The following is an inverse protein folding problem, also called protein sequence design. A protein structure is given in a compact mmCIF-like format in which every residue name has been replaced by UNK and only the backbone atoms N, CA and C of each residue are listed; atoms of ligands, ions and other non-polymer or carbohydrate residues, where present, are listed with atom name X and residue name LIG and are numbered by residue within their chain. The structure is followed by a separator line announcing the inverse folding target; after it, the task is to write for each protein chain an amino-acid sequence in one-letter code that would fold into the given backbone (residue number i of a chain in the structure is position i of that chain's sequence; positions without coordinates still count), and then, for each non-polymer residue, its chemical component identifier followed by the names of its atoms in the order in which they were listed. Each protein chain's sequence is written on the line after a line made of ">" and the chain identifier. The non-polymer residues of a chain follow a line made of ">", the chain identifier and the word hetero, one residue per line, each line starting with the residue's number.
data_IF_354837898418
#
_entry.id   IF_354837898418
#
_cell.length_a   1.000
_cell.length_b   1.000
_cell.length_c   1.000
_cell.angle_alpha   90.00
_cell.angle_beta   90.00
_cell.angle_gamma   90.00
#
_symmetry.space_group_name_H-M   'P 1'
#
loop_
_entity.id
_entity.type
_entity.pdbx_description
1 polymer ?
#
# COMPACT_ATOMS: atom_id res chain seq x y z
N UNK A 1 -9.46 7.87 14.32
CA UNK A 1 -8.89 6.67 13.23
C UNK A 1 -8.86 7.45 11.71
N UNK A 2 -7.96 6.57 11.22
CA UNK A 2 -8.05 7.16 9.72
C UNK A 2 -8.44 5.81 8.65
N UNK A 3 -9.07 5.86 7.69
CA UNK A 3 -9.03 4.61 6.74
C UNK A 3 -7.37 5.02 5.26
N UNK A 4 -7.04 4.01 5.68
CA UNK A 4 -5.25 4.35 4.44
C UNK A 4 -5.99 3.22 3.71
N UNK A 5 -5.96 3.78 2.27
CA UNK A 5 -6.05 2.79 0.85
C UNK A 5 -4.80 3.03 0.08
N UNK A 6 -3.99 2.06 -0.51
CA UNK A 6 -3.19 2.15 -1.27
C UNK A 6 -3.79 1.26 -2.70
N UNK A 7 -3.36 1.87 -3.68
CA UNK A 7 -2.96 0.70 -4.75
C UNK A 7 -2.04 0.83 -5.33
N UNK A 8 -1.32 -0.06 -5.97
CA UNK A 8 -0.21 -0.87 -6.21
C UNK A 8 0.23 -1.86 -7.24
N UNK A 9 1.24 -2.42 -7.65
CA UNK A 9 1.89 -3.15 -8.85
C UNK A 9 1.87 -4.59 -7.91
N UNK A 10 1.62 -5.80 -8.49
CA UNK A 10 2.46 -6.74 -7.73
C UNK A 10 3.53 -6.58 -7.05
N UNK A 11 4.41 -5.85 -8.20
CA UNK A 11 5.95 -5.85 -7.80
C UNK A 11 6.39 -5.34 -6.18
N UNK A 12 5.31 -3.96 -6.11
CA UNK A 12 5.59 -3.43 -4.85
C UNK A 12 4.70 -4.00 -3.35
N UNK A 13 4.04 -5.07 -3.71
CA UNK A 13 3.33 -5.89 -2.82
C UNK A 13 4.38 -6.00 -1.53
N UNK A 14 5.16 -6.89 -1.48
CA UNK A 14 5.96 -6.79 -0.49
C UNK A 14 6.56 -5.88 0.33
N UNK A 15 6.70 -4.98 -0.14
CA UNK A 15 7.45 -3.66 0.53
C UNK A 15 5.75 -2.85 1.34
N UNK A 16 4.95 -2.89 0.76
CA UNK A 16 3.57 -2.44 1.08
C UNK A 16 3.12 -2.95 2.34
N UNK A 17 3.16 -4.35 2.37
CA UNK A 17 2.67 -5.28 3.56
C UNK A 17 3.76 -5.38 4.43
N UNK A 18 5.42 -5.14 3.94
CA UNK A 18 6.01 -4.82 5.03
C UNK A 18 6.10 -3.71 6.07
N UNK A 19 5.93 -2.85 5.10
CA UNK A 19 5.09 -1.51 5.60
C UNK A 19 4.07 -1.29 6.70
N UNK A 20 2.81 -2.17 6.28
CA UNK A 20 1.69 -2.29 7.12
C UNK A 20 1.92 -2.98 8.51
N UNK A 21 2.96 -3.87 8.14
CA UNK A 21 3.34 -4.72 9.48
C UNK A 21 4.35 -3.77 10.30
N UNK A 22 5.18 -3.55 10.14
CA UNK A 22 5.97 -2.34 11.02
C UNK A 22 5.32 -1.67 11.60
N UNK A 23 4.54 -1.31 11.13
CA UNK A 23 3.60 0.04 11.75
C UNK A 23 2.48 -0.98 12.66
N UNK A 24 2.64 -2.14 13.03
CA UNK A 24 1.41 -2.73 13.05
C UNK A 24 -0.11 -2.93 13.21
N UNK A 25 -0.39 -2.46 11.73
CA UNK A 25 -1.15 -1.88 11.05
C UNK A 25 -2.04 -3.45 10.26
N UNK A 26 -3.25 -3.86 11.06
CA UNK A 26 -3.96 -5.12 10.21
C UNK A 26 -4.72 -4.16 8.80
N UNK A 27 -4.38 -5.11 7.49
CA UNK A 27 -4.40 -4.69 7.02
C UNK A 27 -5.68 -5.55 5.96
N UNK A 28 -6.47 -5.75 4.84
CA UNK A 28 -7.00 -6.43 3.96
C UNK A 28 -6.70 -6.35 2.46
N UNK A 29 -6.04 -7.20 1.59
CA UNK A 29 -5.59 -7.10 0.16
C UNK A 29 -6.92 -7.55 -0.76
N UNK A 30 -6.96 -6.99 -1.61
CA UNK A 30 -7.90 -7.45 -2.87
C UNK A 30 -6.91 -7.22 -4.12
N UNK A 31 -7.49 -8.28 -5.34
CA UNK A 31 -6.86 -7.62 -6.33
C UNK A 31 -7.91 -6.51 -7.23
N UNK A 32 -7.11 -5.91 -7.81
CA UNK A 32 -7.82 -4.99 -8.29
C UNK A 32 -7.70 -4.98 -9.97
N UNK A 33 -8.35 -5.01 -10.83
CA UNK A 33 -8.21 -4.55 -12.13
C UNK A 33 -8.39 -3.45 -12.87
N UNK A 34 -6.97 -2.44 -13.58
CA UNK A 34 -7.48 -1.84 -14.42
C UNK A 34 -7.03 -2.71 -16.07
N UNK A 35 -8.00 -1.74 -17.03
CA UNK A 35 -7.66 -2.03 -18.46
C UNK A 35 -7.09 -2.92 -18.73
N UNK A 36 -5.62 -2.54 -18.52
CA UNK A 36 -4.45 -3.47 -19.21
C UNK A 36 -3.89 -3.95 -17.57
N UNK A 37 -3.94 -3.24 -16.44
CA UNK A 37 -2.66 -4.24 -15.30
C UNK A 37 -3.03 -4.19 -14.15
N UNK A 38 -2.71 -5.64 -13.82
CA UNK A 38 -3.23 -6.20 -12.05
C UNK A 38 -2.82 -5.56 -11.45
N UNK A 39 -3.66 -4.91 -10.56
CA UNK A 39 -3.09 -4.00 -9.42
C UNK A 39 -3.92 -4.86 -7.97
N UNK A 40 -3.27 -4.32 -7.01
CA UNK A 40 -3.27 -4.71 -5.71
C UNK A 40 -3.50 -3.72 -4.84
N UNK A 41 -4.96 -3.87 -4.11
CA UNK A 41 -5.16 -2.84 -3.18
C UNK A 41 -5.30 -2.96 -1.58
N UNK A 42 -4.16 -2.21 -1.19
CA UNK A 42 -4.64 -2.73 0.26
C UNK A 42 -5.20 -1.59 1.06
N UNK A 43 -6.31 -1.99 2.03
CA UNK A 43 -6.84 -1.36 2.75
C UNK A 43 -6.49 -1.82 4.33
N UNK A 44 -6.29 -0.40 5.39
CA UNK A 44 -6.04 -0.75 6.40
C UNK A 44 -6.80 0.75 7.52
N UNK A 45 -6.92 0.23 8.72
CA UNK A 45 -7.62 1.33 9.76
C UNK A 45 -6.63 1.27 10.79
N UNK A 46 -6.02 3.17 10.71
CA UNK A 46 -4.68 3.43 11.47
C UNK A 46 -5.22 4.62 12.46
N UNK A 47 -4.78 4.68 13.30
CA UNK A 47 -4.77 5.43 14.44
C UNK A 47 -4.01 6.75 13.62
N UNK A 48 -4.60 7.80 13.93
CA UNK A 48 -4.21 8.90 13.77
C UNK A 48 -3.02 9.75 13.81
N UNK A 49 -2.40 9.64 14.70
CA UNK A 49 -0.73 9.51 15.32
C UNK A 49 0.06 9.09 14.07
N UNK A 50 -0.48 7.83 13.63
CA UNK A 50 0.89 7.10 12.75
C UNK A 50 0.41 7.07 11.18
N UNK A 51 -0.78 7.67 10.77
CA UNK A 51 -1.07 8.15 9.66
C UNK A 51 -0.77 8.42 8.56
N UNK A 52 0.06 9.78 9.50
CA UNK A 52 0.80 10.53 8.36
C UNK A 52 2.21 9.82 8.13
N UNK A 53 2.98 9.54 8.88
CA UNK A 53 4.05 8.58 8.69
C UNK A 53 3.61 7.28 7.86
N UNK A 54 2.90 6.40 8.56
CA UNK A 54 2.64 5.24 7.78
C UNK A 54 2.32 5.94 5.69
N UNK A 55 1.46 6.81 5.80
CA UNK A 55 1.18 7.28 4.38
C UNK A 55 2.33 7.97 3.63
N UNK A 56 3.17 8.33 4.37
CA UNK A 56 4.35 9.16 4.21
C UNK A 56 5.35 7.91 3.51
N UNK A 57 5.26 6.60 3.97
CA UNK A 57 5.87 5.37 3.71
C UNK A 57 5.84 5.00 2.63
N UNK A 58 4.59 4.77 2.39
CA UNK A 58 3.54 4.37 1.50
C UNK A 58 3.95 5.07 0.49
N UNK A 59 4.04 6.35 0.44
CA UNK A 59 4.34 6.73 -1.19
C UNK A 59 5.18 6.55 -1.52
N UNK A 60 6.69 6.74 -0.85
CA UNK A 60 7.70 6.01 -1.63
C UNK A 60 7.85 4.89 -1.88
N UNK A 61 6.94 3.90 -2.09
CA UNK A 61 7.00 2.83 -2.44
C UNK A 61 5.98 2.79 -3.67
N UNK A 62 5.30 3.71 -3.82
CA UNK A 62 4.24 3.89 -5.10
C UNK A 62 4.64 4.53 -5.88
N UNK A 63 5.26 5.50 -5.42
CA UNK A 63 6.44 6.84 -6.43
C UNK A 63 7.41 5.58 -7.18
N UNK A 64 7.80 4.47 -7.01
CA UNK A 64 8.75 3.82 -7.52
C UNK A 64 8.34 3.44 -9.08
N UNK A 65 9.18 3.49 -10.61
CA UNK A 65 8.83 2.99 -11.26
C UNK A 65 8.30 1.64 -11.81
N UNK A 66 7.19 1.38 -11.94
CA UNK A 66 7.01 0.01 -12.86
C UNK A 66 8.79 -0.24 -13.57
N UNK A 67 9.15 -1.41 -13.50
CA UNK A 67 10.28 -1.43 -13.78
C UNK A 67 9.75 -2.71 -14.89
N UNK A 68 10.12 -2.16 -16.11
CA UNK A 68 9.67 -2.58 -17.55
C UNK A 68 10.71 -3.44 -17.25
N UNK A 69 10.06 -4.79 -17.60
CA UNK A 69 10.66 -6.21 -17.70
C UNK A 69 11.11 -6.35 -19.35
#
# INVERSE_FOLDING_TARGET
>A
MRKIEVICYDQQSQSIEYTFKKYKIPYHSELTMTEEDRLLRYTGICPDSLANGLTNELNKIIDTRKKDL
#
